data_IF_782110306526
#
_entry.id   IF_782110306526
#
_cell.length_a   1.000
_cell.length_b   1.000
_cell.length_c   1.000
_cell.angle_alpha   90.00
_cell.angle_beta   90.00
_cell.angle_gamma   90.00
#
_symmetry.space_group_name_H-M   'P 1'
#
loop_
_entity.id
_entity.type
_entity.pdbx_description
1 polymer ?
#
# COMPACT_ATOMS: atom_id res chain seq x y z
N UNK A 1 -15.07 -34.64 42.66
CA UNK A 1 -14.86 -33.98 41.55
C UNK A 1 -14.96 -32.58 41.73
N UNK A 2 -13.75 -32.27 41.30
CA UNK A 2 -12.91 -31.26 41.21
C UNK A 2 -13.24 -29.72 39.82
N UNK A 3 -13.77 -29.03 39.90
CA UNK A 3 -14.31 -27.88 38.52
C UNK A 3 -13.20 -27.02 38.96
N UNK A 4 -12.20 -26.43 38.43
CA UNK A 4 -11.21 -25.46 37.80
C UNK A 4 -11.49 -24.26 37.57
N UNK A 5 -11.79 -23.11 38.07
CA UNK A 5 -11.56 -21.98 37.08
C UNK A 5 -10.89 -21.57 36.68
N UNK A 6 -10.38 -21.13 34.96
CA UNK A 6 -9.72 -20.23 34.36
C UNK A 6 -9.82 -19.43 33.92
N UNK A 7 -9.50 -18.24 35.05
CA UNK A 7 -8.90 -17.17 34.44
C UNK A 7 -8.57 -16.18 33.28
N UNK A 8 -9.03 -16.04 31.88
CA UNK A 8 -7.83 -15.49 30.64
C UNK A 8 -8.01 -13.89 31.06
N UNK A 9 -6.94 -13.39 31.57
CA UNK A 9 -6.47 -11.71 31.40
C UNK A 9 -6.34 -11.40 30.21
N UNK A 10 -7.04 -10.88 29.33
CA UNK A 10 -6.55 -10.27 28.33
C UNK A 10 -6.30 -8.59 28.82
N UNK A 11 -5.03 -8.42 28.71
CA UNK A 11 -4.13 -7.49 28.66
C UNK A 11 -4.11 -6.51 27.50
N UNK A 12 -4.99 -5.63 26.94
CA UNK A 12 -4.39 -5.16 25.73
C UNK A 12 -3.70 -3.51 26.37
N UNK A 13 -2.60 -3.16 25.76
CA UNK A 13 -1.64 -2.31 25.94
C UNK A 13 -1.76 -0.98 25.66
N UNK A 14 -3.72 -0.26 25.21
CA UNK A 14 -3.91 0.59 25.17
C UNK A 14 -4.76 1.45 26.10
N UNK A 15 -4.83 0.69 27.24
CA UNK A 15 -5.57 1.17 27.90
C UNK A 15 -4.71 1.32 29.53
N UNK A 16 -3.78 2.09 29.77
CA UNK A 16 -3.27 3.28 31.00
C UNK A 16 -2.79 3.91 31.01
N UNK A 17 -3.68 5.40 30.35
CA UNK A 17 -3.72 6.38 30.76
C UNK A 17 -5.41 7.12 31.40
N UNK A 18 -5.12 7.73 32.28
CA UNK A 18 -6.35 8.33 32.41
C UNK A 18 -7.63 8.04 33.82
N UNK A 19 -7.86 8.04 34.61
CA UNK A 19 -8.42 7.86 36.22
C UNK A 19 -10.14 7.67 36.53
N UNK A 20 -10.75 6.68 36.56
CA UNK A 20 -11.80 6.12 37.02
C UNK A 20 -13.28 7.11 37.33
N UNK A 21 -13.97 7.11 36.65
CA UNK A 21 -15.26 7.22 37.29
C UNK A 21 -16.64 6.86 36.46
N UNK A 22 -17.89 6.79 37.22
CA UNK A 22 -18.53 5.60 36.92
C UNK A 22 -20.54 5.97 36.09
N UNK A 23 -20.29 5.07 35.37
CA UNK A 23 -21.94 4.91 35.19
C UNK A 23 -22.87 5.88 34.22
N UNK A 24 -22.97 5.33 32.99
CA UNK A 24 -24.20 4.75 32.84
C UNK A 24 -24.38 4.43 31.65
N UNK A 25 -25.56 3.70 31.41
CA UNK A 25 -26.40 2.79 30.23
C UNK A 25 -26.33 3.09 29.09
N UNK A 26 -26.26 2.11 27.95
CA UNK A 26 -26.85 1.18 26.73
C UNK A 26 -26.80 2.15 25.62
N UNK A 27 -26.44 1.50 24.24
CA UNK A 27 -26.89 1.35 22.90
C UNK A 27 -26.11 2.12 21.77
N UNK A 28 -26.07 1.45 20.58
CA UNK A 28 -25.81 1.62 18.98
C UNK A 28 -24.48 2.30 18.92
N UNK A 29 -23.77 2.01 18.39
CA UNK A 29 -22.61 2.48 17.47
C UNK A 29 -21.49 1.15 17.13
N UNK A 30 -22.40 0.29 15.79
CA UNK A 30 -20.79 -0.24 15.11
C UNK A 30 -20.79 0.43 13.90
N UNK A 31 -21.21 1.97 13.95
CA UNK A 31 -21.04 2.25 12.26
C UNK A 31 -19.71 3.88 12.66
N UNK A 32 -18.97 3.86 13.88
CA UNK A 32 -18.31 5.15 14.38
C UNK A 32 -16.65 4.35 14.58
N UNK A 33 -16.32 2.98 14.32
CA UNK A 33 -14.98 2.80 14.54
C UNK A 33 -13.89 2.51 12.97
N UNK A 34 -15.07 2.76 12.14
CA UNK A 34 -14.46 3.01 10.76
C UNK A 34 -13.98 4.46 10.27
N UNK A 35 -14.79 5.26 10.69
CA UNK A 35 -14.47 6.87 10.75
C UNK A 35 -13.49 6.93 11.60
N UNK A 36 -13.69 6.55 12.70
CA UNK A 36 -12.07 6.95 13.69
C UNK A 36 -11.41 6.43 13.65
N UNK A 37 -10.89 5.17 12.78
CA UNK A 37 -9.68 4.76 12.63
C UNK A 37 -9.10 5.68 10.77
N UNK A 38 -9.72 5.96 10.60
CA UNK A 38 -9.39 7.00 8.77
C UNK A 38 -9.07 8.27 9.24
N UNK A 39 -10.03 9.11 10.08
CA UNK A 39 -9.60 9.99 11.74
C UNK A 39 -8.25 10.00 12.12
N UNK A 40 -8.15 9.19 12.89
CA UNK A 40 -6.57 9.11 13.20
C UNK A 40 -5.43 8.48 12.02
N UNK A 41 -5.69 8.25 10.95
CA UNK A 41 -4.82 8.06 10.05
C UNK A 41 -4.55 9.75 9.70
N UNK A 42 -5.39 10.29 9.33
CA UNK A 42 -5.22 12.13 9.62
C UNK A 42 -4.13 12.67 10.46
N UNK A 43 -4.87 12.60 11.66
CA UNK A 43 -4.28 13.27 12.61
C UNK A 43 -3.11 13.47 12.96
N UNK A 44 -2.96 11.48 12.71
CA UNK A 44 -1.16 11.25 13.32
C UNK A 44 -0.45 11.91 12.00
N UNK A 45 -0.53 11.93 10.66
CA UNK A 45 -0.27 12.44 9.95
C UNK A 45 0.02 14.32 9.89
N UNK A 46 -1.20 14.98 10.26
CA UNK A 46 -1.37 16.14 10.36
C UNK A 46 -0.73 16.84 11.86
N UNK A 47 -0.18 15.83 13.09
CA UNK A 47 0.65 16.49 13.86
C UNK A 47 2.08 16.25 13.91
N UNK A 48 2.37 14.92 12.80
CA UNK A 48 4.03 14.60 12.18
C UNK A 48 4.29 16.41 11.23
N UNK A 49 3.49 16.83 10.97
CA UNK A 49 3.78 18.05 10.15
C UNK A 49 4.23 18.99 10.61
N UNK A 50 3.61 19.31 11.95
CA UNK A 50 3.54 20.90 13.06
C UNK A 50 5.09 20.41 13.29
N UNK A 51 6.28 19.60 13.31
CA UNK A 51 7.04 19.51 14.24
C UNK A 51 8.76 19.45 12.94
N UNK A 52 9.27 20.61 12.66
CA UNK A 52 10.58 20.73 11.73
C UNK A 52 11.32 21.98 11.97
N UNK A 53 12.70 21.25 12.69
CA UNK A 53 13.69 22.49 12.81
C UNK A 53 14.71 22.28 11.88
N UNK A 54 15.18 22.61 10.86
CA UNK A 54 16.27 22.50 9.29
C UNK A 54 17.07 21.62 9.96
N UNK A 55 17.77 20.69 9.09
CA UNK A 55 19.30 20.07 9.17
C UNK A 55 19.51 19.85 7.76
N UNK A 56 20.91 19.92 7.51
CA UNK A 56 21.82 20.08 6.43
C UNK A 56 22.19 18.52 6.08
N UNK A 57 22.68 18.48 5.07
CA UNK A 57 22.88 16.92 3.90
C UNK A 57 24.56 17.28 4.21
N UNK A 58 24.73 15.71 4.55
CA UNK A 58 26.20 15.69 4.57
C UNK A 58 26.34 14.50 3.43
N UNK A 59 27.00 14.04 2.75
CA UNK A 59 27.62 12.89 1.74
C UNK A 59 28.60 12.26 2.03
N UNK A 60 28.78 10.90 2.20
CA UNK A 60 29.62 9.81 1.58
C UNK A 60 29.34 8.58 2.31
N UNK A 61 29.17 7.58 1.04
CA UNK A 61 29.21 6.11 1.31
C UNK A 61 30.12 5.68 0.45
N UNK A 62 30.52 4.76 1.83
CA UNK A 62 31.89 3.54 1.01
C UNK A 62 31.14 2.35 0.77
N UNK A 63 31.27 1.59 -0.64
CA UNK A 63 30.87 0.20 -0.69
C UNK A 63 31.80 -0.69 -0.34
N UNK A 64 31.37 -1.58 0.91
CA UNK A 64 31.97 -3.04 1.11
C UNK A 64 31.11 -4.14 1.46
N UNK A 65 31.30 -5.15 1.60
CA UNK A 65 30.86 -6.56 1.28
C UNK A 65 30.00 -6.84 2.69
N UNK A 66 29.40 -7.82 2.53
CA UNK A 66 28.06 -8.50 3.50
C UNK A 66 28.84 -8.64 4.67
N UNK A 67 28.61 -7.92 5.58
CA UNK A 67 28.40 -7.65 7.03
C UNK A 67 27.89 -8.85 7.61
N UNK A 68 28.13 -9.62 8.96
CA UNK A 68 27.24 -9.87 9.70
C UNK A 68 26.30 -9.32 10.27
N UNK A 69 26.42 -8.22 10.52
CA UNK A 69 25.36 -7.05 10.97
C UNK A 69 24.39 -6.98 9.75
N UNK A 70 24.52 -7.09 8.46
CA UNK A 70 23.62 -7.32 7.56
C UNK A 70 22.83 -8.15 7.65
N UNK A 71 23.02 -9.18 7.63
CA UNK A 71 22.01 -10.28 8.25
C UNK A 71 21.07 -10.28 8.95
N UNK A 72 22.15 -9.63 10.34
CA UNK A 72 20.88 -9.49 11.50
C UNK A 72 20.16 -8.52 11.19
N UNK A 73 20.31 -7.48 10.62
CA UNK A 73 19.08 -6.06 10.33
C UNK A 73 17.99 -6.83 9.47
N UNK A 74 18.73 -7.68 8.70
CA UNK A 74 17.61 -8.32 7.37
C UNK A 74 16.80 -9.60 8.05
N UNK A 75 16.99 -10.30 8.91
CA UNK A 75 16.47 -10.86 9.80
C UNK A 75 15.06 -10.32 10.97
N UNK A 76 15.51 -9.05 11.01
CA UNK A 76 14.86 -8.33 11.84
C UNK A 76 14.08 -7.51 11.17
N UNK A 77 14.32 -7.29 9.99
CA UNK A 77 12.97 -6.35 9.17
C UNK A 77 12.50 -7.49 8.42
N UNK A 78 12.56 -8.68 8.31
CA UNK A 78 12.09 -9.72 7.74
C UNK A 78 10.84 -10.19 8.82
N UNK A 79 10.94 -10.15 10.26
CA UNK A 79 10.15 -10.13 11.29
C UNK A 79 9.07 -9.19 11.29
N UNK A 80 9.92 -8.22 11.15
CA UNK A 80 9.14 -6.43 10.97
C UNK A 80 8.23 -6.65 9.90
N UNK A 81 8.42 -7.47 8.91
CA UNK A 81 7.54 -7.54 7.58
C UNK A 81 6.57 -8.02 7.91
N UNK A 82 6.78 -9.96 8.58
CA UNK A 82 5.55 -10.49 8.63
C UNK A 82 4.72 -10.34 9.84
N UNK A 83 5.25 -9.53 11.26
CA UNK A 83 4.16 -9.08 12.15
C UNK A 83 3.69 -7.88 12.46
N UNK A 84 4.16 -6.85 11.38
CA UNK A 84 4.21 -5.31 11.95
C UNK A 84 3.85 -5.02 10.58
N UNK A 85 4.36 -4.71 9.43
CA UNK A 85 4.23 -4.13 8.17
C UNK A 85 3.34 -4.46 7.49
N UNK A 86 3.25 -6.26 7.13
CA UNK A 86 2.27 -6.35 6.32
C UNK A 86 1.03 -6.47 7.08
N UNK A 87 0.28 -6.47 7.69
CA UNK A 87 -0.49 -5.95 8.24
C UNK A 87 -1.22 -4.52 8.44
N UNK A 88 -0.24 -3.62 8.38
CA UNK A 88 -0.64 -2.37 8.16
C UNK A 88 -0.73 -1.82 6.57
N UNK A 89 -0.41 -2.69 5.73
CA UNK A 89 -0.37 -2.21 4.14
C UNK A 89 -1.95 -2.93 3.68
N UNK A 90 -2.44 -3.44 4.50
CA UNK A 90 -4.06 -4.28 4.53
C UNK A 90 -5.10 -3.65 5.20
N UNK A 91 -6.41 -4.03 4.50
CA UNK A 91 -7.42 -3.71 5.13
C UNK A 91 -8.05 -4.57 6.26
N UNK A 92 -8.24 -4.00 7.53
CA UNK A 92 -8.61 -5.64 8.45
C UNK A 92 -9.43 -6.06 8.06
N UNK A 93 -10.19 -5.65 7.02
CA UNK A 93 -11.59 -6.68 6.72
C UNK A 93 -10.95 -7.62 5.56
N UNK A 94 -9.87 -7.50 5.12
CA UNK A 94 -9.29 -8.95 4.08
C UNK A 94 -9.43 -10.52 5.12
N UNK A 95 -9.63 -10.88 3.73
CA UNK A 95 -9.91 -12.56 4.31
C UNK A 95 -8.61 -13.12 4.94
N UNK A 96 -8.81 -13.78 5.94
CA UNK A 96 -7.31 -14.22 6.97
C UNK A 96 -6.65 -15.31 5.78
N UNK A 97 -7.36 -15.97 4.96
CA UNK A 97 -6.77 -16.86 4.19
C UNK A 97 -5.98 -15.90 2.96
N UNK A 98 -6.67 -15.06 2.46
CA UNK A 98 -6.10 -14.24 1.53
C UNK A 98 -5.37 -13.13 1.75
N UNK A 99 -4.80 -13.37 2.94
CA UNK A 99 -3.94 -12.31 4.50
C UNK A 99 -2.55 -12.93 4.20
N UNK A 100 -2.87 -14.79 4.40
CA UNK A 100 -2.26 -15.15 4.59
C UNK A 100 -1.31 -15.70 3.61
N UNK A 101 -2.25 -16.11 2.20
CA UNK A 101 -1.60 -16.34 1.08
C UNK A 101 -0.66 -15.12 0.17
N UNK A 102 -1.42 -13.73 0.30
CA UNK A 102 -0.71 -12.65 0.22
C UNK A 102 0.91 -12.69 0.76
N UNK A 103 0.81 -12.66 1.85
CA UNK A 103 2.09 -12.94 2.69
C UNK A 103 3.04 -13.59 2.05
N UNK A 104 2.59 -14.97 1.84
CA UNK A 104 3.52 -16.13 1.72
C UNK A 104 3.90 -15.74 0.60
N UNK A 105 3.48 -15.51 -0.22
CA UNK A 105 3.64 -14.87 -1.76
C UNK A 105 5.08 -13.74 -2.00
N UNK A 106 4.41 -12.91 -1.12
CA UNK A 106 5.44 -11.81 -0.86
C UNK A 106 7.00 -12.50 -0.65
N UNK A 107 6.66 -12.91 0.32
CA UNK A 107 7.67 -13.78 0.94
C UNK A 107 8.86 -14.25 0.04
N UNK A 108 7.50 -15.62 -0.85
CA UNK A 108 8.43 -16.38 -1.58
C UNK A 108 9.10 -15.45 -2.53
N UNK A 109 8.40 -14.12 -3.08
CA UNK A 109 9.29 -13.36 -4.10
C UNK A 109 10.45 -12.53 -3.48
N UNK A 110 10.52 -12.23 -2.50
CA UNK A 110 11.52 -11.87 -1.65
C UNK A 110 12.88 -12.43 -1.97
N UNK A 111 12.55 -14.29 -1.04
CA UNK A 111 13.85 -15.08 -1.74
C UNK A 111 14.01 -14.93 -3.23
N UNK A 112 13.59 -15.48 -4.33
CA UNK A 112 13.70 -15.12 -5.54
C UNK A 112 13.92 -14.07 -6.33
N UNK A 113 14.12 -12.51 -5.54
CA UNK A 113 14.06 -11.80 -6.40
C UNK A 113 14.44 -10.70 -5.83
N UNK A 114 15.79 -10.39 -5.66
CA UNK A 114 16.79 -8.02 -5.08
C UNK A 114 15.58 -7.70 -5.01
N UNK A 115 15.37 -7.28 -6.10
CA UNK A 115 14.39 -6.06 -6.40
C UNK A 115 13.50 -6.07 -5.44
N UNK A 116 12.78 -7.15 -5.04
CA UNK A 116 11.51 -7.06 -3.95
C UNK A 116 12.13 -7.32 -2.87
N UNK A 117 12.97 -7.85 -2.23
CA UNK A 117 13.99 -7.68 -1.21
C UNK A 117 13.69 -6.70 -0.79
N UNK A 118 14.59 -6.03 -1.54
CA UNK A 118 15.15 -5.02 -1.57
C UNK A 118 14.22 -3.41 -1.17
N UNK A 119 12.98 -3.55 -1.99
CA UNK A 119 11.81 -2.84 -1.73
C UNK A 119 11.55 -2.87 -0.63
N UNK A 120 11.09 -4.52 -0.28
CA UNK A 120 10.04 -4.55 1.26
C UNK A 120 11.02 -3.97 2.43
N UNK A 121 11.90 -4.74 2.17
CA UNK A 121 13.31 -4.42 3.27
C UNK A 121 13.54 -2.82 3.60
N UNK A 122 13.29 -1.91 2.67
CA UNK A 122 13.25 -0.31 2.59
C UNK A 122 12.04 -0.12 3.26
N UNK A 123 10.73 -0.20 2.85
CA UNK A 123 9.43 -0.09 3.28
C UNK A 123 9.60 -0.30 5.11
N UNK A 124 9.81 -1.55 5.47
CA UNK A 124 9.94 -1.69 6.68
C UNK A 124 11.07 -1.04 7.57
N UNK A 125 12.14 -0.81 7.33
CA UNK A 125 13.36 0.10 7.78
C UNK A 125 12.41 1.41 7.87
N UNK A 126 11.85 1.79 6.94
CA UNK A 126 11.21 3.03 6.92
C UNK A 126 9.92 3.29 7.98
N UNK A 127 9.08 2.28 7.93
CA UNK A 127 8.43 2.12 8.86
C UNK A 127 8.56 2.30 10.42
N UNK A 128 9.38 1.18 10.63
CA UNK A 128 10.33 0.85 12.32
C UNK A 128 11.14 2.62 12.88
N UNK A 129 11.37 3.41 11.82
CA UNK A 129 11.80 4.42 11.89
C UNK A 129 11.13 5.13 12.65
N UNK A 130 9.69 5.40 11.59
CA UNK A 130 8.77 6.20 11.78
C UNK A 130 8.06 5.68 12.99
N UNK A 131 7.77 4.41 13.85
CA UNK A 131 7.14 3.47 14.85
C UNK A 131 7.70 3.81 15.94
N UNK A 132 9.52 3.65 15.67
CA UNK A 132 9.91 3.39 16.86
C UNK A 132 10.34 4.86 17.42
N UNK A 133 10.24 5.88 16.52
CA UNK A 133 11.29 7.54 16.45
C UNK A 133 13.31 6.80 16.39
N UNK A 134 13.04 5.56 15.75
CA UNK A 134 14.79 5.42 15.74
C UNK A 134 15.26 5.62 14.05
N UNK A 135 16.05 6.68 14.72
CA UNK A 135 16.85 7.27 13.16
C UNK A 135 17.56 6.63 12.69
N UNK A 136 18.44 5.68 13.25
CA UNK A 136 19.57 4.39 13.01
C UNK A 136 18.78 3.75 11.12
N UNK A 137 17.20 3.59 11.17
CA UNK A 137 16.95 3.25 10.20
C UNK A 137 16.27 4.13 9.06
N UNK A 138 16.58 4.86 9.20
CA UNK A 138 16.22 5.71 8.04
C UNK A 138 17.39 5.80 7.10
N UNK A 139 18.95 5.58 7.14
CA UNK A 139 19.96 5.22 5.97
C UNK A 139 19.33 3.81 5.86
N UNK A 140 19.52 2.80 6.67
CA UNK A 140 18.89 1.69 6.07
C UNK A 140 17.71 1.56 5.35
N UNK A 141 16.77 2.38 5.41
CA UNK A 141 15.57 2.63 4.03
C UNK A 141 16.04 2.95 3.42
N UNK A 142 16.73 3.96 3.36
CA UNK A 142 17.45 4.92 2.06
C UNK A 142 18.22 3.54 1.21
N UNK A 143 19.08 2.90 1.89
CA UNK A 143 20.06 1.98 1.48
C UNK A 143 19.35 1.16 0.37
N UNK A 144 17.96 0.86 1.01
CA UNK A 144 17.38 -0.58 0.38
C UNK A 144 16.69 -0.07 -0.37
N UNK A 145 16.12 0.92 -0.51
CA UNK A 145 15.46 1.91 -1.47
C UNK A 145 16.06 1.84 -2.93
N UNK A 146 17.36 2.70 -2.70
CA UNK A 146 18.25 3.08 -3.67
C UNK A 146 18.82 1.66 -4.32
N UNK A 147 19.06 0.45 -3.80
CA UNK A 147 19.17 -0.97 -3.89
C UNK A 147 18.06 -1.60 -5.10
N UNK A 148 16.81 -1.40 -4.24
CA UNK A 148 15.08 -1.60 -5.33
C UNK A 148 15.58 -1.34 -6.37
N UNK A 149 15.67 0.24 -6.74
CA UNK A 149 15.93 1.22 -7.89
C UNK A 149 16.83 0.77 -8.61
N UNK A 150 17.70 0.22 -8.50
CA UNK A 150 18.83 -0.23 -9.28
C UNK A 150 18.39 -1.65 -9.91
N UNK A 151 18.10 -2.51 -8.73
CA UNK A 151 17.91 -3.92 -9.37
C UNK A 151 16.43 -3.86 -10.40
N UNK A 152 15.51 -2.90 -9.95
CA UNK A 152 14.58 -2.91 -10.93
C UNK A 152 14.64 -1.62 -12.43
N UNK A 153 15.81 -0.84 -12.44
CA UNK A 153 16.35 -0.47 -13.46
C UNK A 153 16.97 -1.10 -14.48
N UNK A 154 18.39 -2.48 -13.78
CA UNK A 154 18.67 -3.51 -14.46
C UNK A 154 17.40 -4.84 -15.15
N UNK A 155 16.24 -4.67 -14.34
CA UNK A 155 15.34 -5.60 -14.58
C UNK A 155 14.55 -5.22 -16.12
N UNK A 156 14.36 -3.79 -16.31
CA UNK A 156 13.61 -3.26 -17.00
C UNK A 156 14.76 -2.99 -18.16
N UNK A 157 15.66 -3.06 -18.33
CA UNK A 157 16.95 -2.85 -19.42
C UNK A 157 16.76 -4.21 -20.70
N UNK A 158 16.50 -5.46 -19.56
CA UNK A 158 15.78 -6.81 -20.22
C UNK A 158 14.48 -7.08 -19.98
N UNK A 159 13.89 -5.93 -20.19
CA UNK A 159 12.30 -6.28 -20.02
C UNK A 159 11.81 -6.04 -21.57
N UNK A 160 11.55 -7.47 -22.42
CA UNK A 160 11.22 -7.43 -23.52
C UNK A 160 9.58 -7.31 -23.59
N UNK A 161 8.74 -6.02 -23.46
CA UNK A 161 7.02 -6.30 -23.48
C UNK A 161 6.78 -6.91 -24.61
N UNK A 162 6.96 -7.31 -25.69
CA UNK A 162 6.63 -7.71 -26.85
C UNK A 162 6.45 -9.14 -26.84
N UNK A 163 7.63 -10.08 -25.92
CA UNK A 163 7.96 -11.30 -25.84
C UNK A 163 6.83 -11.89 -24.54
N UNK A 164 6.65 -10.91 -23.74
CA UNK A 164 5.99 -11.83 -22.14
C UNK A 164 5.73 -10.42 -21.43
N UNK A 165 4.15 -9.97 -20.94
CA UNK A 165 3.94 -9.73 -20.19
C UNK A 165 4.98 -9.07 -18.82
N UNK A 166 4.76 -8.62 -17.85
CA UNK A 166 5.67 -8.18 -17.00
C UNK A 166 5.46 -9.04 -15.71
N UNK A 167 6.79 -9.62 -15.17
CA UNK A 167 6.83 -10.39 -13.91
C UNK A 167 6.27 -9.88 -13.05
N UNK A 168 5.57 -10.78 -12.06
CA UNK A 168 4.74 -10.20 -10.93
C UNK A 168 5.76 -9.58 -9.82
N UNK A 169 6.95 -9.87 -9.72
CA UNK A 169 7.80 -9.31 -9.02
C UNK A 169 8.24 -7.64 -9.32
N UNK A 170 8.58 -7.79 -10.86
CA UNK A 170 8.68 -6.25 -11.45
C UNK A 170 7.16 -5.21 -10.29
N UNK A 171 6.58 -5.66 -10.88
CA UNK A 171 5.30 -4.90 -10.28
C UNK A 171 5.19 -4.58 -8.79
N UNK A 172 5.59 -5.96 -8.14
CA UNK A 172 5.76 -6.21 -6.76
C UNK A 172 6.30 -5.16 -6.22
N UNK A 173 7.59 -4.95 -6.60
CA UNK A 173 9.00 -3.75 -6.38
C UNK A 173 8.13 -2.59 -6.46
N UNK A 174 7.81 -2.30 -7.72
CA UNK A 174 7.16 -1.02 -7.83
C UNK A 174 6.26 -0.09 -6.77
N UNK A 175 5.23 -1.29 -6.44
CA UNK A 175 4.46 -1.39 -5.29
C UNK A 175 5.27 -0.67 -4.45
N UNK A 176 6.31 -1.53 -3.64
CA UNK A 176 6.98 -1.07 -2.82
C UNK A 176 7.78 0.26 -2.46
N UNK A 177 8.11 0.21 -4.17
CA UNK A 177 8.94 1.54 -4.04
C UNK A 177 7.81 2.91 -4.03
N UNK A 178 6.60 3.07 -4.15
CA UNK A 178 5.50 4.01 -3.96
C UNK A 178 5.15 3.95 -3.44
N UNK A 179 4.86 2.98 -2.27
CA UNK A 179 4.20 3.02 -0.53
C UNK A 179 5.54 3.36 0.05
N UNK A 180 6.95 3.46 0.19
CA UNK A 180 7.72 4.13 0.79
C UNK A 180 7.94 5.09 0.59
N UNK A 181 8.03 5.89 -0.68
CA UNK A 181 7.98 7.61 -1.00
C UNK A 181 6.70 7.89 -0.36
N UNK A 182 5.23 7.43 -0.69
CA UNK A 182 4.15 8.06 -0.02
C UNK A 182 4.48 7.96 1.59
N UNK A 183 4.88 6.58 2.11
CA UNK A 183 4.74 7.00 3.80
C UNK A 183 6.76 7.91 3.91
N UNK A 184 7.34 8.33 3.41
CA UNK A 184 8.72 8.76 3.57
C UNK A 184 8.31 9.90 4.43
N UNK A 185 8.97 10.16 5.13
CA UNK A 185 9.02 11.49 5.87
C UNK A 185 9.88 12.60 4.61
N UNK A 186 10.40 12.03 4.01
CA UNK A 186 11.45 13.14 3.07
C UNK A 186 10.15 13.98 2.23
N UNK A 187 10.39 15.17 2.74
CA UNK A 187 9.39 15.71 1.43
C UNK A 187 10.15 15.72 0.12
N UNK A 188 10.97 15.66 -0.05
CA UNK A 188 11.38 15.01 -1.77
C UNK A 188 11.12 13.95 -2.60
N UNK A 189 10.67 13.15 -2.03
CA UNK A 189 9.78 11.59 -2.44
C UNK A 189 8.84 12.03 -3.23
N UNK A 190 8.59 11.48 -4.12
CA UNK A 190 7.41 11.92 -5.69
C UNK A 190 7.17 10.21 -5.91
N UNK A 191 6.15 10.00 -5.13
CA UNK A 191 5.67 8.68 -5.64
C UNK A 191 5.09 8.28 -6.89
N UNK A 192 4.86 9.61 -7.87
CA UNK A 192 4.15 9.82 -8.82
C UNK A 192 4.40 8.91 -10.17
N UNK A 193 5.68 8.99 -10.04
CA UNK A 193 6.28 8.41 -11.30
C UNK A 193 6.44 6.65 -11.23
N UNK A 194 6.44 5.97 -9.53
CA UNK A 194 6.41 4.67 -9.40
C UNK A 194 4.89 4.41 -9.60
N UNK A 195 3.82 5.08 -9.29
CA UNK A 195 2.53 4.94 -9.67
C UNK A 195 2.18 4.74 -11.10
N UNK A 196 2.91 5.93 -11.99
CA UNK A 196 2.58 5.80 -13.41
C UNK A 196 3.69 4.88 -14.07
N UNK A 197 4.29 4.20 -13.32
CA UNK A 197 5.43 3.04 -13.74
C UNK A 197 4.04 1.84 -13.51
N UNK A 198 3.82 1.49 -12.64
CA UNK A 198 2.74 0.55 -11.86
C UNK A 198 1.57 0.13 -12.94
N UNK A 199 0.81 1.69 -13.48
CA UNK A 199 -0.25 1.57 -14.32
C UNK A 199 -0.05 1.01 -15.39
N UNK A 200 1.53 1.07 -15.75
CA UNK A 200 1.46 1.11 -17.46
C UNK A 200 2.06 -0.15 -17.11
N UNK A 201 2.75 -1.18 -16.14
CA UNK A 201 2.92 -2.45 -15.99
C UNK A 201 1.77 -3.66 -16.15
N UNK A 202 0.42 -2.77 -15.12
CA UNK A 202 -0.50 -3.64 -14.91
C UNK A 202 -1.57 -3.21 -16.80
N UNK A 203 -1.57 -2.36 -17.43
CA UNK A 203 -1.99 -2.12 -18.54
C UNK A 203 -0.96 -3.13 -19.62
N UNK A 204 0.34 -3.42 -19.69
CA UNK A 204 0.64 -4.82 -20.16
C UNK A 204 0.71 -6.16 -19.95
N UNK A 205 0.40 -6.22 -19.01
CA UNK A 205 -0.67 -7.71 -18.23
C UNK A 205 -1.98 -7.74 -18.71
N UNK A 206 -2.48 -6.65 -18.72
CA UNK A 206 -4.11 -6.83 -19.35
C UNK A 206 -3.96 -7.16 -20.46
N UNK A 207 -2.80 -6.51 -21.60
CA UNK A 207 -3.17 -6.76 -22.95
C UNK A 207 -2.59 -8.14 -23.26
N UNK A 208 -2.07 -8.68 -22.98
CA UNK A 208 -0.96 -10.00 -23.30
C UNK A 208 -1.91 -11.26 -23.79
N UNK A 209 -3.10 -11.42 -23.59
CA UNK A 209 -4.00 -11.97 -23.89
C UNK A 209 -3.55 -13.60 -23.27
N UNK A 210 -2.68 -13.82 -22.40
CA UNK A 210 -1.99 -14.68 -21.97
C UNK A 210 -2.51 -15.20 -20.66
N UNK A 211 -3.67 -15.92 -20.50
CA UNK A 211 -4.95 -16.26 -19.19
C UNK A 211 -4.81 -14.87 -18.54
N UNK A 212 -5.89 -14.57 -18.11
CA UNK A 212 -6.64 -13.92 -16.92
C UNK A 212 -6.04 -13.81 -15.77
N UNK A 213 -5.71 -12.49 -15.09
CA UNK A 213 -5.00 -12.53 -14.08
C UNK A 213 -6.18 -13.03 -13.11
N UNK A 214 -5.64 -14.32 -12.28
CA UNK A 214 -6.23 -15.39 -11.71
C UNK A 214 -6.53 -14.31 -10.02
N UNK A 215 -7.54 -13.07 -10.37
CA UNK A 215 -7.57 -13.15 -8.68
C UNK A 215 -8.11 -13.33 -7.48
N UNK A 216 -7.87 -14.89 -7.48
CA UNK A 216 -7.92 -15.82 -6.85
C UNK A 216 -6.64 -16.36 -6.15
N UNK A 217 -5.50 -15.42 -6.54
CA UNK A 217 -3.79 -16.04 -6.40
C UNK A 217 -3.61 -14.59 -5.41
N UNK A 218 -2.99 -14.62 -4.31
CA UNK A 218 -3.28 -13.58 -2.94
C UNK A 218 -3.03 -12.65 -3.45
N UNK A 219 -1.85 -12.10 -4.02
CA UNK A 219 -1.43 -10.76 -4.44
C UNK A 219 -1.88 -10.30 -5.33
N UNK A 220 -2.41 -10.92 -6.33
CA UNK A 220 -3.23 -10.42 -7.72
C UNK A 220 -4.02 -9.24 -7.76
N UNK A 221 -5.06 -9.60 -6.63
CA UNK A 221 -5.94 -8.69 -6.17
C UNK A 221 -5.61 -7.09 -5.53
N UNK A 222 -4.43 -7.40 -4.53
CA UNK A 222 -3.80 -6.58 -3.69
C UNK A 222 -2.75 -5.49 -4.97
N UNK A 223 -2.46 -6.15 -5.88
CA UNK A 223 -1.69 -4.96 -6.83
C UNK A 223 -2.47 -4.25 -7.62
N UNK A 224 -4.09 -4.94 -7.94
CA UNK A 224 -4.38 -4.28 -8.73
C UNK A 224 -5.40 -2.81 -7.89
N UNK A 225 -5.95 -3.42 -6.70
CA UNK A 225 -6.56 -2.21 -6.13
C UNK A 225 -5.47 -1.45 -5.20
N UNK A 226 -4.10 -1.70 -4.97
CA UNK A 226 -3.56 -0.80 -4.55
C UNK A 226 -2.84 0.21 -5.46
N UNK A 227 -2.79 -0.20 -7.10
CA UNK A 227 -2.42 0.65 -7.81
C UNK A 227 -4.10 1.69 -8.48
N UNK A 228 -4.92 1.05 -7.98
CA UNK A 228 -5.78 2.26 -8.35
C UNK A 228 -6.23 2.92 -7.10
N UNK A 229 -5.75 2.02 -6.03
CA UNK A 229 -6.34 3.41 -5.10
C UNK A 229 -5.18 4.39 -4.89
N UNK A 230 -3.71 3.83 -4.88
CA UNK A 230 -2.41 4.95 -5.39
C UNK A 230 -2.94 6.24 -5.97
N UNK A 231 -3.44 5.90 -7.46
CA UNK A 231 -3.99 6.82 -8.69
C UNK A 231 -4.68 7.60 -8.18
N UNK A 232 -5.77 6.84 -7.94
CA UNK A 232 -6.95 7.54 -7.40
C UNK A 232 -6.32 8.67 -5.81
N UNK A 233 -5.78 8.19 -4.89
CA UNK A 233 -5.36 9.34 -3.96
C UNK A 233 -4.69 10.29 -4.47
N UNK A 234 -3.65 10.00 -5.17
CA UNK A 234 -2.51 11.10 -6.13
C UNK A 234 -4.04 12.28 -6.57
N UNK A 235 -4.64 11.21 -7.21
CA UNK A 235 -5.52 12.69 -8.49
C UNK A 235 -6.10 13.55 -7.50
N UNK A 236 -6.49 12.91 -6.15
CA UNK A 236 -7.94 13.65 -5.26
C UNK A 236 -6.93 14.98 -4.44
N UNK A 237 -5.99 14.55 -4.16
CA UNK A 237 -5.02 15.28 -3.26
C UNK A 237 -4.46 16.29 -4.39
N UNK A 238 -4.36 16.44 -5.24
CA UNK A 238 -3.86 17.71 -5.77
C UNK A 238 -5.16 17.95 -7.09
N UNK A 239 -6.15 18.18 -7.40
CA UNK A 239 -7.50 17.77 -7.89
C UNK A 239 -7.69 18.74 -9.01
N UNK A 240 -7.33 19.76 -8.95
CA UNK A 240 -6.79 21.04 -9.86
C UNK A 240 -4.97 20.88 -10.40
N UNK A 241 -4.30 20.09 -9.95
CA UNK A 241 -2.99 20.53 -10.23
C UNK A 241 -2.78 19.20 -11.49
N UNK A 242 -2.51 19.99 -12.89
CA UNK A 242 -1.94 19.24 -14.44
C UNK A 242 -1.68 18.20 -14.18
N UNK A 243 -0.82 17.66 -12.95
CA UNK A 243 0.66 16.90 -13.19
C UNK A 243 0.34 15.28 -12.53
N UNK A 244 -1.16 15.23 -12.18
CA UNK A 244 -1.39 14.01 -12.15
C UNK A 244 -2.97 13.55 -12.51
N UNK A 245 -3.26 12.85 -14.01
CA UNK A 245 -4.48 12.60 -14.21
C UNK A 245 -4.64 11.12 -14.09
N UNK A 246 -5.68 10.99 -13.93
CA UNK A 246 -6.02 9.03 -14.04
C UNK A 246 -6.83 8.97 -15.65
N UNK A 247 -5.76 8.49 -16.29
CA UNK A 247 -7.00 7.87 -17.65
C UNK A 247 -7.77 6.91 -17.27
N UNK A 248 -9.35 7.50 -17.76
CA UNK A 248 -10.33 7.00 -17.44
C UNK A 248 -10.62 5.47 -18.41
N UNK A 249 -9.86 4.93 -19.50
CA UNK A 249 -9.43 3.60 -20.01
C UNK A 249 -8.84 2.90 -18.41
N UNK A 250 -7.80 3.30 -17.69
CA UNK A 250 -7.07 2.73 -16.55
C UNK A 250 -8.52 1.90 -16.35
N UNK A 251 -9.28 3.15 -15.34
CA UNK A 251 -10.01 2.81 -14.35
C UNK A 251 -10.96 1.56 -15.03
N UNK A 252 -11.71 1.54 -16.22
CA UNK A 252 -12.09 0.59 -16.94
C UNK A 252 -11.65 -0.51 -16.89
N UNK A 253 -10.12 -1.07 -17.39
CA UNK A 253 -9.48 -2.20 -16.93
C UNK A 253 -9.40 -2.59 -15.76
N UNK A 254 -9.14 -1.55 -14.92
CA UNK A 254 -8.68 -2.23 -13.28
C UNK A 254 -10.01 -2.54 -12.96
N UNK A 255 -11.45 -2.00 -13.18
CA UNK A 255 -12.70 -2.54 -12.76
C UNK A 255 -13.15 -3.66 -13.53
N UNK A 256 -12.21 -4.30 -14.95
CA UNK A 256 -13.02 -5.50 -15.69
C UNK A 256 -12.00 -6.21 -14.89
N UNK A 257 -10.82 -6.35 -14.65
CA UNK A 257 -9.90 -7.16 -14.29
C UNK A 257 -10.87 -7.54 -12.94
N UNK A 258 -11.14 -6.51 -11.93
CA UNK A 258 -12.02 -6.71 -10.31
C UNK A 258 -13.38 -7.23 -10.29
N UNK A 259 -13.94 -7.33 -11.62
CA UNK A 259 -15.22 -7.79 -11.79
C UNK A 259 -15.07 -9.01 -11.17
N UNK A 260 -16.04 -9.76 -10.34
CA UNK A 260 -16.62 -10.85 -9.86
C UNK A 260 -16.39 -11.87 -10.29
N UNK A 261 -16.10 -13.42 -10.53
CA UNK A 261 -16.37 -14.56 -11.45
C UNK A 261 -17.90 -14.56 -11.59
N UNK A 262 -18.13 -14.47 -10.19
CA UNK A 262 -20.21 -14.22 -10.01
C UNK A 262 -20.63 -13.08 -9.71
N UNK A 263 -21.37 -12.83 -10.86
CA UNK A 263 -21.67 -10.87 -10.32
C UNK A 263 -22.99 -10.90 -9.24
N UNK A 264 -23.46 -11.66 -8.97
CA UNK A 264 -24.01 -12.11 -7.00
C UNK A 264 -23.44 -11.55 -6.23
N UNK A 265 -22.34 -11.79 -6.31
CA UNK A 265 -20.87 -12.01 -4.66
C UNK A 265 -20.57 -10.75 -4.26
N UNK A 266 -21.98 -10.15 -3.66
CA UNK A 266 -21.31 -8.88 -2.90
C UNK A 266 -20.26 -8.79 -1.66
N UNK A 267 -20.46 -10.36 -1.46
CA UNK A 267 -19.15 -10.27 -0.40
C UNK A 267 -17.86 -10.13 -1.18
N UNK A 268 -17.40 -9.87 -2.20
CA UNK A 268 -16.21 -9.45 -2.64
C UNK A 268 -15.93 -8.38 -2.65
N UNK A 269 -16.64 -7.17 -2.97
CA UNK A 269 -16.29 -5.66 -2.64
C UNK A 269 -15.83 -6.22 -0.97
N UNK A 270 -16.63 -6.56 0.00
CA UNK A 270 -16.84 -6.23 1.03
C UNK A 270 -15.52 -7.41 1.67
N UNK A 271 -14.48 -8.44 1.28
CA UNK A 271 -13.42 -9.05 1.51
C UNK A 271 -12.29 -8.30 0.45
N UNK A 272 -12.19 -7.15 0.06
CA UNK A 272 -11.23 -6.38 -0.56
C UNK A 272 -10.17 -5.84 0.72
N UNK A 273 -8.75 -6.32 0.17
CA UNK A 273 -7.69 -6.10 0.89
C UNK A 273 -7.11 -4.98 1.33
N UNK A 274 -7.82 -3.92 -0.01
CA UNK A 274 -6.84 -2.47 -0.24
C UNK A 274 -8.03 -1.15 -0.20
N UNK A 275 -8.97 -1.58 -1.35
CA UNK A 275 -10.29 -0.62 -1.73
C UNK A 275 -11.30 -0.46 0.02
N UNK A 276 -11.78 -1.68 0.08
CA UNK A 276 -12.88 -1.43 1.16
C UNK A 276 -14.17 -0.76 0.83
N UNK A 277 -14.10 -0.44 -0.88
CA UNK A 277 -15.39 0.29 -1.12
C UNK A 277 -15.68 -0.21 -2.22
N UNK A 278 -16.93 0.00 -3.76
CA UNK A 278 -16.98 -0.37 -4.52
C UNK A 278 -16.15 -0.05 -5.73
N UNK A 279 -15.60 -0.34 -6.87
CA UNK A 279 -14.70 0.61 -7.49
C UNK A 279 -15.52 1.85 -8.36
N UNK A 280 -17.00 1.60 -7.97
CA UNK A 280 -18.07 2.52 -8.84
C UNK A 280 -17.67 3.95 -8.47
N UNK A 281 -17.62 4.10 -6.97
CA UNK A 281 -17.28 4.94 -5.96
C UNK A 281 -16.20 6.03 -6.54
N UNK A 282 -15.09 5.25 -6.68
CA UNK A 282 -13.60 6.09 -7.04
C UNK A 282 -13.79 6.20 -8.94
N UNK A 283 -14.57 5.82 -9.49
CA UNK A 283 -14.84 6.33 -10.48
C UNK A 283 -15.23 7.58 -10.60
N UNK A 284 -16.89 7.12 -9.62
CA UNK A 284 -17.32 8.29 -9.52
C UNK A 284 -16.76 9.93 -9.16
N UNK A 285 -15.81 9.84 -8.17
CA UNK A 285 -15.07 11.04 -7.97
C UNK A 285 -13.91 11.36 -9.08
N UNK A 286 -13.71 10.54 -9.48
CA UNK A 286 -12.53 10.46 -10.78
C UNK A 286 -13.27 11.69 -11.69
N UNK A 287 -14.76 11.52 -11.66
CA UNK A 287 -15.15 11.92 -12.93
C UNK A 287 -15.31 13.42 -12.60
N UNK A 288 -15.73 13.49 -11.14
CA UNK A 288 -16.16 14.69 -10.33
C UNK A 288 -15.10 15.29 -10.35
N UNK A 289 -13.83 14.77 -10.38
CA UNK A 289 -12.23 15.89 -9.97
C UNK A 289 -12.50 16.36 -11.81
N UNK A 290 -12.66 15.12 -12.64
CA UNK A 290 -12.04 15.38 -14.51
C UNK A 290 -13.53 16.56 -14.85
N UNK A 291 -14.25 16.35 -14.07
CA UNK A 291 -15.73 17.49 -14.69
C UNK A 291 -14.67 18.85 -14.55
N UNK A 292 -14.53 19.15 -13.08
CA UNK A 292 -14.09 20.51 -12.54
C UNK A 292 -12.49 20.93 -13.66
N UNK A 293 -11.95 20.15 -13.90
CA UNK A 293 -10.89 20.56 -14.58
C UNK A 293 -10.73 20.42 -16.25
N UNK A 294 -12.33 19.89 -16.63
CA UNK A 294 -12.75 20.29 -17.81
C UNK A 294 -13.81 21.03 -18.11
N UNK A 295 -13.86 22.67 -18.16
CA UNK A 295 -15.38 23.34 -18.58
C UNK A 295 -16.08 23.52 -19.37
N UNK A 296 -14.87 23.08 -20.33
CA UNK A 296 -15.77 23.10 -21.94
C UNK A 296 -16.06 22.23 -22.04
N UNK A 297 -16.10 20.95 -21.29
CA UNK A 297 -17.15 19.10 -21.45
C UNK A 297 -18.33 19.35 -20.62
N UNK A 298 -18.38 20.15 -19.68
CA UNK A 298 -19.53 20.16 -19.04
C UNK A 298 -20.95 19.93 -19.68
N UNK A 299 -21.40 18.72 -19.95
CA UNK A 299 -23.28 18.36 -20.06
C UNK A 299 -23.33 17.18 -19.10
N UNK A 300 -24.46 17.54 -18.78
CA UNK A 300 -25.28 16.10 -17.84
C UNK A 300 -25.01 15.47 -17.95
N UNK A 301 -25.19 14.50 -19.15
CA UNK A 301 -24.73 12.86 -19.24
C UNK A 301 -23.16 12.61 -18.75
N UNK A 302 -22.07 13.20 -18.79
CA UNK A 302 -21.20 12.97 -18.30
C UNK A 302 -20.69 12.30 -16.75
N UNK A 303 -21.72 13.23 -15.91
CA UNK A 303 -22.27 12.34 -14.85
C UNK A 303 -22.92 11.29 -13.95
N UNK A 304 -23.17 10.90 -15.35
CA UNK A 304 -24.25 9.77 -15.38
C UNK A 304 -24.07 8.33 -16.19
N UNK A 305 -22.79 8.20 -16.09
CA UNK A 305 -22.18 6.79 -16.58
C UNK A 305 -21.04 6.24 -15.40
#
# INVERSE_FOLDING_TARGET
MTKTRLRAKTGCFTCTLLPSSSDEMLTANQVGDAKSNAARRETIMSQLLSLRPPMRMANRAPRLGHSPFESSIEAELIYHFLNHYFPTILLPTCNKTQFKRSQSEVLAMMLQCESVKHAVLACCASNKSIIQNDNRYQPIALQYYYNAVQDLNQSLVHFQPARKGPGYCLLTTVIFLYVHDLWSVDGSADPRKHVIGAIKLLDLLSKDGTVPIPLTKGMNRCIVESVLYQAFFLSIRQPFAPDFHIDPQFITRAEGLLAPENTQDWSFAATSPVLGVPTSLYRLIVNMVNFQNSPAQQSSAALSR
#
